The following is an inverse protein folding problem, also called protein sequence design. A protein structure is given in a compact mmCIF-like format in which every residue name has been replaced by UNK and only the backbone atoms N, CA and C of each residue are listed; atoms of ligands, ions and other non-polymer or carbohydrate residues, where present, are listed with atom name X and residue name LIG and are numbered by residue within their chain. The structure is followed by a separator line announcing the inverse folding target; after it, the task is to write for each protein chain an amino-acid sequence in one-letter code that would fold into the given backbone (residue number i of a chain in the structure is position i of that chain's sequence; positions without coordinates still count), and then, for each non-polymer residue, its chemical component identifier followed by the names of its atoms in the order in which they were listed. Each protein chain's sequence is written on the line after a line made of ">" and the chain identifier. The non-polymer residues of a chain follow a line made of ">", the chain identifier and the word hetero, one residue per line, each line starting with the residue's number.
data_IF_114914680286
#
_entry.id   IF_114914680286
#
_cell.length_a   1.000
_cell.length_b   1.000
_cell.length_c   1.000
_cell.angle_alpha   90.00
_cell.angle_beta   90.00
_cell.angle_gamma   90.00
#
_symmetry.space_group_name_H-M   'P 1'
#
loop_
_entity.id
_entity.type
_entity.pdbx_description
1 polymer ?
#
# COMPACT_ATOMS: atom_id res chain seq x y z
N UNK A 1 -8.77 -17.04 -7.46
CA UNK A 1 -8.52 -16.12 -6.51
C UNK A 1 -8.48 -14.45 -6.73
N UNK A 2 -7.13 -14.03 -7.76
CA UNK A 2 -6.50 -12.58 -7.65
C UNK A 2 -8.01 -12.16 -8.69
N UNK A 3 -8.10 -12.97 -9.65
CA UNK A 3 -9.63 -12.38 -11.05
C UNK A 3 -10.69 -11.98 -9.74
N UNK A 4 -11.07 -13.20 -8.82
CA UNK A 4 -12.02 -13.07 -7.84
C UNK A 4 -12.11 -11.99 -6.90
N UNK A 5 -10.63 -11.54 -6.23
CA UNK A 5 -10.86 -10.17 -5.63
C UNK A 5 -11.24 -8.92 -6.78
N UNK A 6 -10.87 -8.70 -7.60
CA UNK A 6 -11.16 -7.83 -8.30
C UNK A 6 -12.85 -7.63 -8.99
N UNK A 7 -13.56 -8.65 -8.90
CA UNK A 7 -14.88 -8.51 -9.20
C UNK A 7 -15.11 -8.16 -8.01
N UNK A 8 -15.14 -8.93 -6.88
CA UNK A 8 -15.73 -8.33 -5.66
C UNK A 8 -15.08 -6.89 -4.57
N UNK A 9 -13.94 -6.17 -5.26
CA UNK A 9 -13.77 -4.60 -5.56
C UNK A 9 -15.04 -4.11 -5.84
N UNK A 10 -15.67 -4.17 -7.13
CA UNK A 10 -16.72 -3.76 -8.00
C UNK A 10 -17.91 -3.24 -7.35
N UNK A 11 -18.28 -4.54 -6.59
CA UNK A 11 -19.78 -4.55 -6.12
C UNK A 11 -19.41 -4.21 -4.59
N UNK A 12 -18.83 -4.19 -3.94
CA UNK A 12 -18.22 -3.97 -2.40
C UNK A 12 -17.95 -2.46 -2.05
N UNK A 13 -17.46 -1.67 -2.73
CA UNK A 13 -17.16 -0.51 -3.08
C UNK A 13 -18.10 0.50 -3.68
N UNK A 14 -19.41 0.10 -3.91
CA UNK A 14 -20.31 0.82 -4.48
C UNK A 14 -21.30 1.67 -4.01
N UNK A 15 -21.09 2.79 -3.72
CA UNK A 15 -22.09 3.76 -3.48
C UNK A 15 -23.00 3.69 -1.98
N UNK A 16 -22.23 3.39 -1.05
CA UNK A 16 -23.34 3.85 -0.02
C UNK A 16 -21.87 4.48 1.15
N UNK A 17 -22.29 5.97 1.30
CA UNK A 17 -21.60 6.29 2.56
C UNK A 17 -21.12 8.01 2.21
N UNK A 18 -20.66 8.46 3.10
CA UNK A 18 -20.45 9.92 3.38
C UNK A 18 -19.35 10.42 2.15
N UNK A 19 -19.70 11.26 1.50
CA UNK A 19 -18.37 11.67 0.75
C UNK A 19 -17.86 13.17 1.56
N UNK A 20 -16.79 12.49 1.63
CA UNK A 20 -15.34 13.14 2.45
C UNK A 20 -13.89 13.53 1.23
N UNK A 21 -13.76 14.15 1.71
CA UNK A 21 -12.25 14.57 1.13
C UNK A 21 -11.13 13.94 1.81
N UNK A 22 -10.06 12.92 1.01
CA UNK A 22 -9.03 12.47 1.81
C UNK A 22 -8.05 13.16 2.52
N UNK A 23 -7.90 14.01 2.54
CA UNK A 23 -7.01 14.85 3.47
C UNK A 23 -8.15 16.11 4.65
N UNK A 24 -9.41 15.40 4.92
CA UNK A 24 -10.33 15.17 5.88
C UNK A 24 -10.77 13.92 6.82
N UNK A 25 -9.73 13.18 5.96
CA UNK A 25 -10.32 11.27 6.91
C UNK A 25 -8.82 11.22 7.41
N UNK A 26 -7.57 11.61 6.34
CA UNK A 26 -6.14 11.07 6.79
C UNK A 26 -5.26 12.53 6.86
N UNK A 27 -4.53 12.03 7.61
CA UNK A 27 -3.51 13.04 7.36
C UNK A 27 -2.49 12.57 6.43
N UNK A 28 -1.44 13.65 5.46
CA UNK A 28 -1.09 13.63 4.30
C UNK A 28 0.06 14.23 4.48
N UNK A 29 1.54 13.27 4.67
CA UNK A 29 2.91 13.85 4.86
C UNK A 29 3.88 13.31 3.65
N UNK A 30 5.05 14.06 3.34
CA UNK A 30 5.81 13.86 2.42
C UNK A 30 7.30 13.12 3.18
N UNK A 31 7.63 12.37 2.58
CA UNK A 31 8.62 11.70 2.87
C UNK A 31 9.93 11.86 2.99
N UNK A 32 11.00 11.70 3.83
CA UNK A 32 12.74 12.32 4.49
C UNK A 32 12.85 12.42 2.67
N UNK A 33 13.51 13.81 2.56
CA UNK A 33 14.25 13.38 1.52
C UNK A 33 15.62 13.95 1.99
N UNK A 34 16.75 13.44 2.30
CA UNK A 34 18.32 13.50 2.97
C UNK A 34 18.40 12.27 1.37
N UNK A 35 20.23 12.61 1.92
CA UNK A 35 21.21 11.42 1.24
C UNK A 35 21.18 9.63 1.61
N UNK A 36 20.82 9.19 0.71
CA UNK A 36 20.53 7.71 0.60
C UNK A 36 22.57 7.26 1.15
N UNK A 37 22.46 6.06 1.64
CA UNK A 37 23.67 5.62 2.06
C UNK A 37 24.02 4.48 0.87
N UNK A 38 25.06 4.48 0.69
CA UNK A 38 25.39 3.09 -0.22
C UNK A 38 25.58 1.41 0.30
N UNK A 39 25.73 2.03 1.71
CA UNK A 39 25.68 0.83 2.89
C UNK A 39 24.63 0.46 3.46
N UNK A 40 24.01 -0.75 4.05
CA UNK A 40 22.99 -1.18 4.36
C UNK A 40 23.56 -0.82 6.07
N UNK A 41 23.60 -0.03 6.10
CA UNK A 41 24.14 0.83 7.75
C UNK A 41 23.25 1.70 7.81
N UNK A 42 22.09 1.84 8.65
CA UNK A 42 21.45 3.10 9.29
C UNK A 42 20.51 3.00 9.18
N UNK A 43 18.92 4.24 9.13
CA UNK A 43 17.90 3.86 9.39
C UNK A 43 17.35 3.12 7.95
N UNK A 44 16.44 2.11 7.79
CA UNK A 44 15.60 1.84 6.26
C UNK A 44 14.49 2.85 6.21
N UNK A 45 14.53 3.53 4.93
CA UNK A 45 13.64 4.37 4.54
C UNK A 45 12.95 2.99 2.92
N UNK A 46 11.71 3.99 3.09
CA UNK A 46 11.20 3.26 1.90
C UNK A 46 11.38 4.04 0.62
N UNK A 47 11.08 3.45 -0.16
CA UNK A 47 11.31 3.93 -1.49
C UNK A 47 10.34 3.40 -2.47
N UNK A 48 10.03 3.83 -3.73
CA UNK A 48 9.19 3.71 -4.79
C UNK A 48 8.80 1.96 -4.99
N UNK A 49 10.06 1.75 -4.90
CA UNK A 49 10.47 -0.06 -5.07
C UNK A 49 9.95 -1.10 -4.16
N UNK A 50 10.38 -0.18 -2.83
CA UNK A 50 9.47 -0.83 -1.34
C UNK A 50 7.89 -1.27 -1.94
N UNK A 51 7.11 -0.59 -2.66
CA UNK A 51 5.80 -0.90 -2.59
C UNK A 51 4.97 -1.28 -3.95
N UNK A 52 6.21 -1.53 -4.89
CA UNK A 52 5.77 -1.85 -5.95
C UNK A 52 4.49 -3.06 -6.16
N UNK A 53 4.99 -4.32 -4.88
CA UNK A 53 3.92 -4.94 -5.48
C UNK A 53 2.87 -4.86 -4.24
N UNK A 54 2.46 -3.85 -3.83
CA UNK A 54 1.12 -3.47 -2.90
C UNK A 54 1.35 -4.20 -1.74
N UNK A 55 2.45 -4.61 -0.92
CA UNK A 55 3.13 -4.94 -0.45
C UNK A 55 4.90 -4.08 0.16
N UNK A 56 4.99 -4.18 1.35
CA UNK A 56 6.25 -3.66 1.73
C UNK A 56 7.27 -4.78 1.60
N UNK A 57 8.19 -4.41 0.98
CA UNK A 57 9.51 -5.31 0.20
C UNK A 57 10.68 -4.94 0.96
N UNK A 58 10.98 -5.18 2.43
CA UNK A 58 12.03 -4.90 2.90
C UNK A 58 13.35 -5.32 2.28
N UNK A 59 13.38 -5.98 1.02
CA UNK A 59 14.78 -6.14 0.49
C UNK A 59 14.78 -4.87 -0.80
N UNK A 60 13.94 -4.14 -0.56
CA UNK A 60 13.62 -2.97 -1.52
C UNK A 60 13.60 -1.33 -1.17
N UNK A 61 14.68 -1.65 0.27
CA UNK A 61 14.35 -0.36 0.72
C UNK A 61 16.12 0.69 0.47
N UNK A 62 16.27 2.12 0.94
CA UNK A 62 16.85 2.64 1.14
C UNK A 62 17.72 2.65 2.45
N UNK A 63 19.11 3.50 2.73
CA UNK A 63 19.64 3.72 4.04
C UNK A 63 19.81 5.16 3.60
N UNK A 64 19.51 5.45 5.06
CA UNK A 64 20.16 6.95 5.64
C UNK A 64 20.80 7.15 6.63
N UNK A 65 21.69 7.85 7.22
CA UNK A 65 22.19 8.26 8.36
C UNK A 65 20.84 8.45 9.60
N UNK A 66 21.03 8.26 10.79
CA UNK A 66 20.48 8.74 11.52
C UNK A 66 20.32 10.21 11.68
N UNK A 67 19.07 11.04 12.09
CA UNK A 67 19.14 12.14 11.98
C UNK A 67 18.06 12.42 13.23
N UNK A 68 18.22 13.61 14.08
CA UNK A 68 17.39 13.89 14.92
C UNK A 68 16.18 13.91 14.90
N UNK A 69 15.47 14.12 13.71
CA UNK A 69 13.63 14.33 13.95
C UNK A 69 13.43 12.76 13.06
N UNK A 70 14.00 11.92 12.93
CA UNK A 70 14.12 10.74 12.37
C UNK A 70 12.91 9.78 12.70
N UNK A 71 12.37 9.92 14.25
CA UNK A 71 11.22 9.29 14.73
C UNK A 71 9.93 10.20 14.28
N UNK A 72 9.68 10.93 13.97
CA UNK A 72 8.31 11.51 13.13
C UNK A 72 8.57 10.89 11.64
N UNK A 73 9.05 10.49 11.30
CA UNK A 73 9.11 9.63 9.83
C UNK A 73 8.99 7.93 9.92
N UNK A 74 9.28 7.41 11.32
CA UNK A 74 8.64 6.33 11.71
C UNK A 74 7.22 6.28 11.25
N UNK A 75 7.34 4.68 10.26
CA UNK A 75 5.82 4.19 10.06
C UNK A 75 5.07 3.71 11.01
N UNK A 76 4.22 3.66 11.06
CA UNK A 76 3.44 3.14 12.32
C UNK A 76 2.20 2.19 11.81
N UNK A 77 1.82 1.43 12.46
CA UNK A 77 0.56 0.42 11.95
C UNK A 77 -0.40 0.51 11.85
N UNK A 78 -1.09 0.71 10.83
CA UNK A 78 -2.06 1.71 10.27
C UNK A 78 -1.72 2.57 8.88
N UNK A 79 -0.32 2.98 9.01
CA UNK A 79 -0.14 3.88 8.00
C UNK A 79 -0.29 3.72 6.60
N UNK A 80 -0.37 4.09 5.43
CA UNK A 80 -0.97 3.81 4.19
C UNK A 80 0.12 4.60 3.16
N UNK A 81 1.47 3.42 2.81
CA UNK A 81 2.83 4.45 1.53
C UNK A 81 1.46 4.84 0.41
N UNK A 82 2.01 5.64 -0.39
CA UNK A 82 1.07 5.67 -1.59
C UNK A 82 2.41 6.48 -2.37
N UNK A 83 2.44 5.65 -3.52
CA UNK A 83 3.62 6.19 -4.71
C UNK A 83 2.81 7.53 -5.84
N UNK A 84 3.11 8.65 -5.01
CA UNK A 84 2.82 10.24 -5.35
C UNK A 84 3.33 10.20 -6.91
N UNK A 85 4.85 9.78 -6.97
CA UNK A 85 5.20 10.13 -8.29
C UNK A 85 5.87 8.72 -8.74
N UNK A 86 5.82 8.22 -9.86
CA UNK A 86 5.83 7.11 -11.05
C UNK A 86 5.45 7.28 -12.27
N UNK A 87 5.31 6.03 -13.01
CA UNK A 87 5.32 6.33 -14.19
C UNK A 87 3.40 6.15 -14.24
N UNK A 88 2.86 6.60 -15.48
CA UNK A 88 1.33 6.61 -14.94
C UNK A 88 0.73 5.64 -14.84
N UNK A 89 1.17 4.03 -15.28
CA UNK A 89 0.98 3.56 -14.50
C UNK A 89 0.53 2.71 -13.28
N UNK A 90 1.74 3.22 -12.75
CA UNK A 90 1.85 3.17 -11.42
C UNK A 90 1.31 4.27 -10.34
N UNK A 91 1.51 5.52 -10.74
CA UNK A 91 0.82 5.79 -9.99
C UNK A 91 -0.55 6.03 -9.16
N UNK A 92 -0.36 6.54 -8.01
CA UNK A 92 -1.45 5.86 -7.06
C UNK A 92 -1.61 4.73 -5.96
N UNK A 93 -0.05 3.36 -6.63
CA UNK A 93 0.26 2.42 -5.98
C UNK A 93 0.31 2.20 -4.39
N UNK A 94 -0.55 1.86 -3.66
CA UNK A 94 0.02 2.02 -2.17
C UNK A 94 0.51 0.72 -1.69
N UNK A 95 0.80 0.32 -0.35
CA UNK A 95 0.98 -0.26 0.65
C UNK A 95 0.61 -0.14 1.92
N UNK A 96 0.12 -1.05 2.08
CA UNK A 96 -0.60 -1.00 4.24
C UNK A 96 0.74 -1.35 5.02
N UNK A 97 0.68 -0.53 5.84
CA UNK A 97 1.41 -1.09 7.23
C UNK A 97 0.96 -1.52 8.15
N UNK A 98 1.05 -3.17 8.05
CA UNK A 98 0.31 -4.09 8.39
C UNK A 98 0.76 -4.83 9.96
N UNK A 99 2.33 -4.15 10.26
CA UNK A 99 3.06 -4.57 11.72
C UNK A 99 4.41 -3.89 11.45
N UNK A 100 4.97 -3.33 12.71
CA UNK A 100 6.33 -2.75 12.81
C UNK A 100 7.08 -3.50 11.71
N UNK A 101 7.39 -2.37 11.43
CA UNK A 101 8.77 -3.31 9.99
C UNK A 101 10.13 -2.50 10.44
N UNK A 102 10.19 -1.56 11.41
CA UNK A 102 11.55 -1.11 11.66
C UNK A 102 11.49 0.07 10.54
N UNK A 103 10.87 0.44 9.78
CA UNK A 103 10.89 1.70 8.40
C UNK A 103 10.52 2.79 8.64
N UNK A 104 11.16 4.17 7.85
CA UNK A 104 10.99 4.98 7.81
C UNK A 104 10.46 5.24 6.44
N UNK A 105 9.74 6.66 6.68
CA UNK A 105 9.16 7.26 5.54
C UNK A 105 9.88 7.73 4.46
N UNK A 106 10.38 7.28 3.63
CA UNK A 106 11.18 8.23 2.09
C UNK A 106 10.51 8.65 1.55
N UNK A 107 11.43 9.71 0.65
CA UNK A 107 11.54 10.55 -0.16
C UNK A 107 10.22 9.72 -1.18
N UNK A 108 9.55 10.48 -2.97
CA UNK A 108 8.98 9.94 -3.81
C UNK A 108 7.28 9.22 -3.46
N UNK A 109 7.14 8.65 -1.84
CA UNK A 109 5.92 8.14 -1.66
C UNK A 109 5.32 9.67 -0.55
N UNK A 110 3.64 9.74 -0.19
CA UNK A 110 3.27 10.10 0.47
C UNK A 110 2.66 8.95 1.79
N UNK A 111 2.72 9.59 2.51
CA UNK A 111 2.53 8.79 4.01
C UNK A 111 1.17 9.27 4.34
N UNK A 112 0.05 8.34 4.48
CA UNK A 112 -1.09 8.53 4.79
C UNK A 112 -1.91 8.21 6.27
N UNK A 113 -1.87 8.70 7.25
CA UNK A 113 -2.24 8.35 8.58
C UNK A 113 -3.79 8.63 8.39
N UNK A 114 -4.15 7.59 8.81
CA UNK A 114 -6.01 7.41 8.80
C UNK A 114 -6.53 8.33 9.85
N UNK A 115 -7.56 8.84 10.09
CA UNK A 115 -8.33 8.91 11.56
C UNK A 115 -9.66 8.09 11.71
N UNK A 116 -8.61 6.93 12.86
CA UNK A 116 -9.42 6.04 13.47
C UNK A 116 -10.77 6.39 13.76
N UNK A 117 -11.28 7.38 13.97
CA UNK A 117 -12.50 7.67 14.87
C UNK A 117 -13.57 8.01 13.40
N UNK A 118 -13.34 8.17 11.81
CA UNK A 118 -13.41 8.16 10.39
C UNK A 118 -13.78 6.89 10.16
N UNK A 119 -12.29 6.45 9.82
CA UNK A 119 -12.08 5.57 8.74
C UNK A 119 -11.04 4.66 9.36
N UNK A 120 -11.71 3.04 9.07
CA UNK A 120 -10.28 2.35 9.47
C UNK A 120 -9.30 2.15 8.70
N UNK A 121 -8.13 2.32 8.89
CA UNK A 121 -7.04 2.04 7.77
C UNK A 121 -6.82 1.12 6.53
N UNK A 122 -7.49 -0.23 7.38
CA UNK A 122 -7.23 -1.02 6.02
C UNK A 122 -8.31 -1.22 5.34
N UNK A 123 -9.65 -0.72 5.63
CA UNK A 123 -10.61 -0.05 4.38
C UNK A 123 -9.99 0.88 3.70
N UNK A 124 -9.57 1.95 4.24
CA UNK A 124 -9.47 2.70 3.16
C UNK A 124 -7.93 2.36 2.20
N UNK A 125 -7.13 1.37 3.17
CA UNK A 125 -6.24 1.62 1.78
C UNK A 125 -7.29 0.21 0.90
N UNK A 126 -7.72 -0.70 1.20
CA UNK A 126 -8.39 -1.57 -0.11
C UNK A 126 -9.66 -0.63 -1.06
N UNK A 127 -10.29 0.75 -0.33
CA UNK A 127 -10.50 1.52 -1.16
C UNK A 127 -9.64 2.27 -2.07
N UNK A 128 -8.53 2.79 -1.55
CA UNK A 128 -7.82 3.54 -2.36
C UNK A 128 -7.35 2.19 -3.62
N UNK A 129 -7.18 0.74 -3.76
CA UNK A 129 -6.51 0.21 -4.63
C UNK A 129 -7.72 -0.61 -5.46
N UNK A 130 -9.06 0.14 -5.13
CA UNK A 130 -10.25 -0.26 -6.67
C UNK A 130 -9.57 0.60 -7.82
N UNK A 131 -10.26 -0.23 -8.88
CA UNK A 131 -10.14 -0.02 -9.82
C UNK A 131 -10.56 1.36 -10.50
N UNK A 132 -12.03 1.86 -9.85
CA UNK A 132 -12.56 3.46 -9.47
C UNK A 132 -10.98 4.43 -9.29
N UNK A 133 -10.91 4.04 -8.29
CA UNK A 133 -9.72 5.18 -7.10
C UNK A 133 -8.47 4.92 -7.86
N UNK A 134 -8.12 3.68 -8.75
CA UNK A 134 -6.34 3.83 -9.84
C UNK A 134 -6.67 4.64 -10.56
N UNK A 135 -7.89 4.10 -11.65
CA UNK A 135 -8.54 5.14 -12.70
C UNK A 135 -8.46 7.20 -12.10
N UNK A 136 -9.10 7.06 -11.08
CA UNK A 136 -8.79 8.72 -10.97
C UNK A 136 -7.45 9.26 -10.28
N UNK A 137 -6.67 8.52 -9.80
CA UNK A 137 -5.00 8.79 -9.91
C UNK A 137 -4.64 9.21 -10.93
N UNK A 138 -4.61 8.17 -12.20
CA UNK A 138 -4.62 8.29 -13.51
C UNK A 138 -4.55 9.27 -14.09
N UNK A 139 -6.10 9.53 -13.85
CA UNK A 139 -7.08 11.13 -14.90
C UNK A 139 -6.47 12.17 -13.96
N UNK A 140 -6.08 12.49 -12.78
CA UNK A 140 -5.96 13.63 -12.10
C UNK A 140 -4.35 14.06 -11.80
N UNK A 141 -3.44 13.08 -12.40
CA UNK A 141 -1.80 13.30 -12.15
C UNK A 141 -1.42 13.88 -13.22
N UNK A 142 -0.49 15.26 -12.75
CA UNK A 142 0.30 16.00 -13.92
C UNK A 142 1.12 14.43 -14.64
N UNK A 143 0.83 14.54 -15.83
CA UNK A 143 1.68 13.81 -16.66
C UNK A 143 2.91 14.75 -17.28
N UNK A 144 3.88 14.11 -16.83
CA UNK A 144 5.44 15.08 -17.79
C UNK A 144 5.95 13.30 -18.69
N UNK A 145 6.66 13.84 -19.80
CA UNK A 145 7.32 12.92 -20.87
C UNK A 145 7.10 11.56 -20.20
N UNK A 146 8.12 11.26 -19.11
CA UNK A 146 8.21 9.46 -18.88
C UNK A 146 7.76 9.59 -16.99
N UNK A 147 6.92 10.59 -16.73
CA UNK A 147 6.40 11.02 -15.57
C UNK A 147 5.19 11.23 -14.89
N UNK A 148 4.80 10.95 -13.45
CA UNK A 148 3.26 11.11 -13.65
C UNK A 148 3.45 11.36 -11.65
N UNK A 149 3.03 12.48 -11.34
CA UNK A 149 2.91 12.85 -10.44
C UNK A 149 1.90 13.52 -9.91
N UNK A 150 1.27 13.27 -8.21
CA UNK A 150 0.32 13.72 -7.90
C UNK A 150 0.83 14.52 -6.08
N UNK A 151 0.83 16.08 -6.32
CA UNK A 151 1.20 16.54 -4.87
C UNK A 151 -0.34 15.91 -3.87
N UNK A 152 0.75 16.88 -2.64
CA UNK A 152 -0.17 16.02 -1.66
C UNK A 152 -1.33 16.86 -1.50
N UNK A 153 -1.49 18.11 -1.99
CA UNK A 153 -2.64 19.04 -1.94
C UNK A 153 -3.49 18.35 -2.43
N UNK A 154 -3.32 17.99 -4.19
CA UNK A 154 -4.60 17.67 -4.98
C UNK A 154 -4.79 16.04 -4.58
N UNK A 155 -4.18 15.37 -3.87
CA UNK A 155 -4.33 14.09 -3.37
C UNK A 155 -5.62 14.57 -2.42
N UNK A 156 -4.89 15.03 -0.97
CA UNK A 156 -5.85 15.67 -0.28
C UNK A 156 -7.58 15.96 -0.74
N UNK A 157 -7.41 16.50 -1.90
CA UNK A 157 -8.86 16.95 -2.17
C UNK A 157 -9.07 15.48 -2.96
N UNK A 158 -8.93 14.61 -3.35
CA UNK A 158 -9.96 13.53 -3.51
C UNK A 158 -10.50 13.08 -3.17
N UNK A 159 -11.90 12.95 -3.61
CA UNK A 159 -13.14 12.94 -2.79
C UNK A 159 -12.83 11.28 -3.05
N UNK A 160 -13.34 10.97 -1.78
CA UNK A 160 -13.94 9.14 -1.40
C UNK A 160 -15.55 9.30 -0.58
N UNK A 161 -15.63 8.25 -0.83
CA UNK A 161 -16.81 7.32 -0.02
C UNK A 161 -16.41 6.23 0.93
N UNK A 162 -17.12 6.74 1.96
CA UNK A 162 -16.83 6.72 3.70
C UNK A 162 -18.27 6.16 4.08
N UNK A 163 -18.42 4.48 4.30
CA UNK A 163 -19.78 4.55 4.68
C UNK A 163 -19.57 4.23 6.49
N UNK A 164 -20.48 3.56 7.00
CA UNK A 164 -20.67 3.33 8.78
C UNK A 164 -19.80 2.62 8.83
N UNK A 165 -19.23 2.98 10.25
CA UNK A 165 -18.08 1.65 10.59
C UNK A 165 -18.05 0.56 10.46
N UNK A 166 -19.51 -0.25 10.83
CA UNK A 166 -19.98 -1.50 10.84
C UNK A 166 -19.73 -1.98 9.37
N UNK A 167 -20.07 -1.16 8.44
CA UNK A 167 -20.12 -1.49 7.26
C UNK A 167 -18.59 -2.01 6.58
N UNK A 168 -17.92 -1.02 7.01
CA UNK A 168 -16.06 -0.89 6.81
C UNK A 168 -15.46 -2.19 7.50
N UNK A 169 -16.01 -2.54 8.88
CA UNK A 169 -15.50 -3.81 9.47
C UNK A 169 -16.19 -4.83 8.44
N UNK A 170 -17.32 -4.83 8.55
CA UNK A 170 -17.61 -6.36 7.47
C UNK A 170 -16.84 -6.00 6.31
N UNK A 171 -16.33 -5.39 5.54
CA UNK A 171 -15.62 -5.20 4.46
C UNK A 171 -14.34 -5.90 5.22
N UNK A 172 -13.61 -5.15 6.03
CA UNK A 172 -12.27 -5.69 6.42
C UNK A 172 -12.47 -7.42 6.13
N UNK A 173 -13.46 -7.74 7.11
CA UNK A 173 -12.96 -8.92 7.72
C UNK A 173 -13.07 -9.80 6.51
N UNK A 174 -14.28 -9.71 5.37
CA UNK A 174 -14.10 -10.11 4.25
C UNK A 174 -12.62 -10.01 3.80
N UNK A 175 -12.15 -9.45 2.98
CA UNK A 175 -10.69 -8.97 2.82
C UNK A 175 -9.44 -9.68 3.39
N UNK A 176 -9.98 -9.62 4.94
CA UNK A 176 -9.19 -10.36 5.62
C UNK A 176 -9.03 -12.34 5.29
N UNK A 177 -10.38 -12.60 5.38
CA UNK A 177 -10.86 -13.94 4.98
C UNK A 177 -10.33 -14.65 3.74
N UNK A 178 -10.18 -13.68 3.25
CA UNK A 178 -9.77 -13.73 1.26
C UNK A 178 -8.47 -13.57 1.40
N UNK A 179 -7.72 -12.86 1.98
CA UNK A 179 -5.98 -12.76 2.23
C UNK A 179 -5.61 -14.26 2.80
N UNK A 180 -6.11 -14.46 3.61
CA UNK A 180 -5.76 -15.56 4.62
C UNK A 180 -5.51 -16.85 3.52
N UNK A 181 -7.04 -17.16 2.89
CA UNK A 181 -7.16 -18.07 1.68
C UNK A 181 -5.96 -18.27 1.32
N UNK A 182 -5.82 -17.17 0.50
CA UNK A 182 -4.84 -16.71 -0.82
C UNK A 182 -3.28 -17.21 0.17
N UNK A 183 -2.80 -16.74 1.22
CA UNK A 183 -1.73 -16.90 1.52
C UNK A 183 -1.49 -18.16 1.65
N UNK A 184 -2.51 -19.20 2.28
CA UNK A 184 -2.90 -20.49 2.69
C UNK A 184 -2.27 -21.78 0.99
N UNK A 185 -3.50 -20.99 0.42
CA UNK A 185 -2.90 -21.72 -0.99
C UNK A 185 -1.75 -21.88 -1.63
N UNK A 186 -1.11 -20.52 -1.56
CA UNK A 186 0.29 -20.20 -2.06
C UNK A 186 1.46 -21.13 -1.04
N UNK A 187 0.94 -21.14 0.33
CA UNK A 187 1.76 -22.15 0.87
C UNK A 187 1.69 -23.56 0.74
N UNK A 188 0.24 -23.72 0.39
CA UNK A 188 0.07 -25.57 0.00
C UNK A 188 0.81 -25.51 -1.42
N UNK A 189 0.69 -24.78 -2.25
CA UNK A 189 1.04 -25.02 -3.64
C UNK A 189 2.79 -25.12 -3.37
N UNK A 190 3.58 -24.31 -2.82
CA UNK A 190 4.88 -24.22 -2.44
C UNK A 190 5.56 -25.34 -1.97
N UNK A 191 4.80 -26.39 -0.91
CA UNK A 191 5.02 -27.79 -0.41
C UNK A 191 4.59 -28.44 -1.74
N UNK A 192 3.55 -28.62 -2.21
CA UNK A 192 3.91 -29.55 -3.38
C UNK A 192 4.44 -29.43 -4.55
N UNK A 193 5.35 -28.28 -5.04
CA UNK A 193 5.89 -28.03 -5.41
C UNK A 193 7.42 -28.69 -5.14
N UNK A 194 7.78 -28.43 -4.12
CA UNK A 194 8.80 -29.16 -3.07
C UNK A 194 8.79 -30.33 -3.11
N UNK A 195 7.54 -31.30 -2.71
CA UNK A 195 7.51 -32.88 -2.67
C UNK A 195 7.27 -33.11 -4.23
N UNK A 196 7.02 -32.68 -5.26
CA UNK A 196 7.41 -32.94 -6.59
C UNK A 196 9.00 -32.56 -6.80
N UNK A 197 9.75 -32.10 -6.90
CA UNK A 197 11.30 -31.85 -6.87
C UNK A 197 12.01 -33.06 -6.22
N UNK A 198 11.07 -33.16 -4.70
CA UNK A 198 12.04 -34.90 -3.95
C UNK A 198 11.86 -35.55 -4.64
N UNK A 199 10.38 -36.14 -4.91
CA UNK A 199 10.10 -37.77 -6.15
C UNK A 199 10.50 -37.18 -7.48
N UNK A 200 10.37 -36.03 -7.73
CA UNK A 200 11.38 -36.20 -9.22
C UNK A 200 13.06 -36.80 -9.41
N UNK A 201 13.59 -36.30 -7.84
CA UNK A 201 15.12 -36.72 -7.79
C UNK A 201 15.11 -37.75 -7.55
N UNK A 202 14.11 -38.46 -6.41
CA UNK A 202 14.27 -40.45 -6.60
C UNK A 202 14.09 -41.02 -7.33
N UNK A 203 13.46 -40.21 -8.76
CA UNK A 203 13.44 -41.23 -9.54
C UNK A 203 14.65 -41.15 -10.78
N UNK A 204 15.20 -40.29 -10.92
CA UNK A 204 16.26 -40.27 -11.44
C UNK A 204 17.22 -40.75 -11.26
N UNK A 205 17.84 -40.79 -9.65
CA UNK A 205 19.18 -41.79 -8.93
C UNK A 205 19.09 -43.04 -9.72
#
# INVERSE_FOLDING_TARGET
>A
MQSLIKGINQRVFMNNGINYKLGEVCEIRSGYSGNQLLSKKGLKVSRIETISGHKVNLERVGYVAPFESSENYKLQVGDILFSNINSVEYIGNTAFIDKDYDLYHGMNLLRLTPNNMVVIPFYLYLLLNTNRMLNRFKTVCNKAVSQASINQTELGKTVVQIPDINAQKQICELYQALYDKLESEKYANSLFQKQKQYLLRQMFI
#
